data_IF_806468743476
#
_entry.id   IF_806468743476
#
_cell.length_a   1.000
_cell.length_b   1.000
_cell.length_c   1.000
_cell.angle_alpha   90.00
_cell.angle_beta   90.00
_cell.angle_gamma   90.00
#
_symmetry.space_group_name_H-M   'P 1'
#
loop_
_entity.id
_entity.type
_entity.pdbx_description
1 polymer ?
#
# COMPACT_ATOMS: atom_id res chain seq x y z
N UNK A 1 -16.77 1.29 14.52
CA UNK A 1 -16.71 -0.29 14.33
C UNK A 1 -16.93 -0.51 13.00
N UNK A 2 -17.93 -0.04 12.28
CA UNK A 2 -17.87 -0.39 10.56
C UNK A 2 -16.51 0.07 9.56
N UNK A 3 -15.81 1.28 9.94
CA UNK A 3 -14.68 1.76 9.38
C UNK A 3 -13.86 1.11 9.55
N UNK A 4 -13.33 0.29 11.02
CA UNK A 4 -12.03 -0.53 10.50
C UNK A 4 -12.03 -2.07 10.13
N UNK A 5 -13.43 -2.23 9.84
CA UNK A 5 -14.14 -3.73 8.99
C UNK A 5 -13.67 -3.28 7.46
N UNK A 6 -14.21 -1.99 7.17
CA UNK A 6 -14.27 -1.90 5.51
C UNK A 6 -12.79 -1.76 5.23
N UNK A 7 -11.79 -1.33 6.09
CA UNK A 7 -10.60 -1.14 5.99
C UNK A 7 -9.64 -2.25 5.99
N UNK A 8 -9.93 -3.34 7.02
CA UNK A 8 -9.72 -4.74 7.18
C UNK A 8 -10.06 -5.11 5.80
N UNK A 9 -11.35 -5.03 5.11
CA UNK A 9 -11.56 -6.04 3.89
C UNK A 9 -10.51 -5.53 3.04
N UNK A 10 -10.46 -3.88 3.10
CA UNK A 10 -9.63 -3.79 1.77
C UNK A 10 -8.21 -4.09 1.61
N UNK A 11 -7.34 -4.37 2.74
CA UNK A 11 -6.44 -4.87 3.23
C UNK A 11 -5.66 -6.15 3.01
N UNK A 12 -7.09 -6.44 3.13
CA UNK A 12 -7.58 -8.47 3.13
C UNK A 12 -6.70 -8.70 4.69
N UNK A 13 -6.77 -8.22 5.64
CA UNK A 13 -6.79 -8.18 6.68
C UNK A 13 -7.51 -9.13 7.47
N UNK A 14 -8.65 -9.02 6.67
CA UNK A 14 -10.12 -9.63 7.73
C UNK A 14 -9.66 -11.83 7.46
N UNK A 15 -9.25 -11.39 6.12
CA UNK A 15 -8.92 -13.00 6.22
C UNK A 15 -7.85 -13.55 6.71
N UNK A 16 -6.82 -13.21 7.45
CA UNK A 16 -5.42 -13.70 7.93
C UNK A 16 -6.10 -13.53 9.24
N UNK A 17 -6.45 -12.16 9.75
CA UNK A 17 -7.13 -12.12 11.18
C UNK A 17 -7.92 -11.49 11.59
N UNK A 18 -9.13 -12.20 11.63
CA UNK A 18 -10.96 -11.46 11.41
C UNK A 18 -10.96 -10.78 13.13
N UNK A 19 -9.77 -11.20 14.14
CA UNK A 19 -10.37 -11.31 15.56
C UNK A 19 -9.33 -9.53 15.81
N UNK A 20 -8.77 -8.86 15.03
CA UNK A 20 -8.00 -8.02 15.29
C UNK A 20 -8.42 -6.71 16.13
N UNK A 21 -8.59 -6.28 16.95
CA UNK A 21 -8.93 -4.76 17.20
C UNK A 21 -8.50 -3.91 16.93
N UNK A 22 -9.53 -2.47 17.14
CA UNK A 22 -9.41 -1.32 16.02
C UNK A 22 -7.99 -0.68 16.07
N UNK A 23 -7.11 -0.85 17.34
CA UNK A 23 -5.98 -0.21 17.54
C UNK A 23 -4.30 -0.84 16.47
N UNK A 24 -4.71 -2.03 16.84
CA UNK A 24 -3.96 -3.38 16.00
C UNK A 24 -4.39 -3.05 14.79
N UNK A 25 -5.25 -3.13 14.51
CA UNK A 25 -5.50 -2.72 12.96
C UNK A 25 -4.61 -1.24 11.93
N UNK A 26 -4.99 -0.65 12.88
CA UNK A 26 -4.58 1.03 12.91
C UNK A 26 -2.57 0.75 12.56
N UNK A 27 -1.77 -0.06 13.60
CA UNK A 27 -1.25 0.04 13.81
C UNK A 27 -0.30 -0.68 12.67
N UNK A 28 -0.92 -1.90 12.12
CA UNK A 28 -0.85 -2.86 11.20
C UNK A 28 -0.86 -1.87 9.77
N UNK A 29 -1.91 -1.35 9.23
CA UNK A 29 -2.02 -0.55 8.49
C UNK A 29 -1.08 0.46 7.89
N UNK A 30 -0.25 0.94 9.04
CA UNK A 30 0.51 1.89 9.50
C UNK A 30 2.35 1.41 8.67
N UNK A 31 2.38 0.42 9.28
CA UNK A 31 3.49 -0.80 8.97
C UNK A 31 3.31 -1.05 7.16
N UNK A 32 1.95 -2.13 7.07
CA UNK A 32 1.57 -2.04 5.73
C UNK A 32 1.89 -1.13 4.79
N UNK A 33 1.52 0.36 4.63
CA UNK A 33 1.69 1.48 4.11
C UNK A 33 2.89 2.00 3.96
N UNK A 34 3.84 1.85 4.98
CA UNK A 34 5.62 1.81 5.19
C UNK A 34 6.34 1.33 3.99
N UNK A 35 5.96 -0.34 4.35
CA UNK A 35 6.35 -0.96 3.47
C UNK A 35 5.70 -0.99 1.74
N UNK A 36 4.49 -0.56 1.86
CA UNK A 36 3.99 -0.23 -0.05
C UNK A 36 4.86 1.11 -0.01
N UNK A 37 5.07 2.05 0.85
CA UNK A 37 5.59 3.25 0.52
C UNK A 37 7.24 3.13 -0.18
N UNK A 38 7.77 1.87 0.11
CA UNK A 38 9.48 1.74 -0.12
C UNK A 38 8.98 0.85 -1.33
N UNK A 39 8.66 0.10 -1.70
CA UNK A 39 8.06 -0.70 -2.86
C UNK A 39 7.33 0.13 -3.67
N UNK A 40 6.84 0.85 -4.09
CA UNK A 40 6.30 1.67 -4.67
C UNK A 40 7.33 2.60 -5.58
N UNK A 41 8.31 3.26 -4.22
CA UNK A 41 9.29 3.69 -4.39
C UNK A 41 10.48 3.15 -5.74
N UNK A 42 10.58 2.09 -5.06
CA UNK A 42 11.45 0.74 -5.82
C UNK A 42 11.17 0.79 -7.30
N UNK A 43 9.77 0.39 -7.29
CA UNK A 43 9.04 0.13 -8.71
C UNK A 43 8.64 1.34 -9.52
N UNK A 44 8.70 2.44 -9.09
CA UNK A 44 8.36 3.78 -10.23
C UNK A 44 9.99 4.26 -10.43
N UNK A 45 10.78 4.38 -9.96
CA UNK A 45 12.26 3.90 -9.90
C UNK A 45 12.72 3.30 -11.78
N UNK A 46 12.01 2.09 -11.21
CA UNK A 46 12.86 0.89 -11.85
C UNK A 46 12.06 1.10 -13.70
N UNK A 47 10.44 2.00 -13.32
CA UNK A 47 9.73 1.78 -14.63
C UNK A 47 10.00 3.76 -15.16
N UNK A 48 11.10 4.25 -14.55
CA UNK A 48 11.56 5.30 -15.29
C UNK A 48 10.78 6.68 -14.65
N UNK A 49 9.94 6.41 -13.58
CA UNK A 49 8.91 7.64 -13.24
C UNK A 49 9.58 8.10 -11.92
N UNK A 50 9.20 8.65 -11.24
CA UNK A 50 9.41 9.97 -10.19
C UNK A 50 9.91 9.07 -8.40
N UNK A 51 10.59 8.52 -8.55
CA UNK A 51 10.88 8.36 -7.16
C UNK A 51 10.08 8.75 -5.87
N UNK A 52 9.86 9.40 -5.29
CA UNK A 52 9.26 10.50 -4.32
C UNK A 52 8.11 10.72 -4.19
N UNK A 53 7.72 10.83 -5.86
CA UNK A 53 5.79 10.33 -6.55
C UNK A 53 5.08 8.55 -5.92
N UNK A 54 6.11 7.92 -6.19
CA UNK A 54 6.21 6.79 -6.23
C UNK A 54 5.65 6.57 -4.59
N UNK A 55 7.04 7.34 -3.72
CA UNK A 55 6.76 7.11 -2.38
C UNK A 55 6.15 7.35 -1.91
N UNK A 56 4.96 8.25 -2.15
CA UNK A 56 3.91 9.30 -1.54
C UNK A 56 2.75 8.40 -1.92
N UNK A 57 2.80 7.54 -3.17
CA UNK A 57 1.16 7.32 -3.49
C UNK A 57 1.77 5.69 -3.18
N UNK A 58 2.36 4.85 -2.56
CA UNK A 58 2.15 3.77 -1.91
C UNK A 58 2.06 4.19 -0.18
N UNK A 59 2.88 5.21 -0.09
CA UNK A 59 1.93 5.38 1.64
C UNK A 59 0.28 5.32 1.98
N UNK A 60 0.13 6.65 1.06
CA UNK A 60 -1.33 6.92 0.93
C UNK A 60 -2.48 6.01 0.51
N UNK A 61 -1.53 5.40 -0.77
CA UNK A 61 -2.87 4.16 -1.28
C UNK A 61 -2.19 2.96 -1.04
N UNK A 62 -1.57 2.60 -0.56
CA UNK A 62 -1.06 1.33 0.01
C UNK A 62 -0.64 0.39 -0.92
N UNK A 63 -1.11 -0.93 -0.78
CA UNK A 63 -0.89 -2.03 -2.01
C UNK A 63 -1.62 -1.91 -3.19
N UNK A 64 -2.93 -1.01 -3.32
CA UNK A 64 -3.41 -0.29 -4.82
C UNK A 64 -2.28 0.27 -5.91
N UNK A 65 -1.43 1.22 -5.06
CA UNK A 65 -0.36 2.15 -5.88
C UNK A 65 0.93 0.91 -6.05
N UNK A 66 0.97 0.26 -5.34
CA UNK A 66 2.29 -0.70 -5.65
C UNK A 66 2.07 -1.81 -6.98
N UNK A 67 0.82 -2.47 -6.92
CA UNK A 67 -0.37 -3.52 -7.78
C UNK A 67 -0.09 -2.22 -9.45
N UNK A 68 -0.71 -1.31 -9.48
CA UNK A 68 -0.82 0.28 -10.10
C UNK A 68 0.66 0.26 -10.70
N UNK A 69 1.96 0.50 -10.10
CA UNK A 69 3.02 0.76 -10.53
C UNK A 69 3.54 -0.30 -10.85
N UNK A 70 3.09 -2.06 -10.53
CA UNK A 70 3.65 -3.39 -11.31
C UNK A 70 3.13 -3.51 -12.39
N UNK A 71 1.90 -2.78 -12.82
CA UNK A 71 0.81 -3.23 -14.23
C UNK A 71 1.65 -2.16 -15.27
N UNK A 72 1.86 -1.18 -14.87
CA UNK A 72 1.68 0.13 -15.56
C UNK A 72 3.06 0.02 -16.31
N UNK A 73 3.05 -0.08 -17.69
CA UNK A 73 4.11 0.11 -18.37
C UNK A 73 5.48 1.19 -18.12
N UNK A 74 6.97 -0.10 -18.14
CA UNK A 74 7.90 1.21 -18.51
C UNK A 74 7.69 2.71 -18.64
N UNK A 75 8.27 3.36 -18.24
CA UNK A 75 8.27 4.93 -19.23
C UNK A 75 9.97 4.69 -19.84
N UNK A 76 10.11 4.31 -21.19
CA UNK A 76 10.83 5.05 -21.36
C UNK A 76 11.47 6.28 -21.25
N UNK A 77 12.44 7.00 -20.56
CA UNK A 77 12.71 8.28 -20.77
C UNK A 77 14.25 8.31 -21.55
#
# INVERSE_FOLDING_TARGET
>A
MHWFEAVSYFYGLQWIAPQTDGVSVVMTLLVINICNACMARLLAYNNGYNKNWGTGLGFVFGIWAVAILMVLPKRQS
#
